data_IF_747973734011
#
_entry.id   IF_747973734011
#
_cell.length_a   1.000
_cell.length_b   1.000
_cell.length_c   1.000
_cell.angle_alpha   90.00
_cell.angle_beta   90.00
_cell.angle_gamma   90.00
#
_symmetry.space_group_name_H-M   'P 1'
#
loop_
_entity.id
_entity.type
_entity.pdbx_description
1 polymer ?
#
# COMPACT_ATOMS: atom_id res chain seq x y z
N UNK A 1 -26.67 7.59 -7.56
CA UNK A 1 -25.32 7.16 -8.72
C UNK A 1 -24.27 8.39 -8.42
N UNK A 2 -24.33 9.39 -8.16
CA UNK A 2 -23.79 10.42 -8.11
C UNK A 2 -22.12 10.31 -6.86
N UNK A 3 -23.24 9.97 -5.87
CA UNK A 3 -22.29 9.09 -4.45
C UNK A 3 -21.31 8.01 -4.96
N UNK A 4 -22.34 7.34 -5.45
CA UNK A 4 -20.86 6.27 -5.97
C UNK A 4 -19.86 6.57 -6.79
N UNK A 5 -19.62 7.31 -7.90
CA UNK A 5 -18.91 7.69 -8.64
C UNK A 5 -17.90 8.84 -7.73
N UNK A 6 -18.45 9.43 -6.66
CA UNK A 6 -17.12 10.28 -6.04
C UNK A 6 -16.84 9.23 -4.75
N UNK A 7 -17.32 8.61 -4.18
CA UNK A 7 -16.66 7.12 -3.42
C UNK A 7 -15.25 6.37 -4.61
N UNK A 8 -15.81 6.22 -5.93
CA UNK A 8 -15.02 5.33 -6.23
C UNK A 8 -13.71 6.32 -6.52
N UNK A 9 -13.55 7.08 -6.90
CA UNK A 9 -13.00 8.08 -7.38
C UNK A 9 -12.04 8.86 -5.67
N UNK A 10 -12.74 8.49 -4.52
CA UNK A 10 -12.27 8.99 -3.86
C UNK A 10 -11.11 7.49 -3.04
N UNK A 11 -11.50 6.18 -3.02
CA UNK A 11 -10.98 5.03 -3.20
C UNK A 11 -9.88 5.28 -4.20
N UNK A 12 -10.14 5.35 -5.48
CA UNK A 12 -8.62 5.77 -6.37
C UNK A 12 -7.82 6.41 -5.16
N UNK A 13 -8.16 7.43 -4.89
CA UNK A 13 -7.03 8.64 -4.44
C UNK A 13 -6.46 8.04 -3.25
N UNK A 14 -7.21 7.25 -2.11
CA UNK A 14 -6.43 6.78 -1.40
C UNK A 14 -5.40 5.23 -1.57
N UNK A 15 -6.30 4.54 -2.51
CA UNK A 15 -5.18 3.56 -2.70
C UNK A 15 -3.71 3.87 -3.93
N UNK A 16 -3.66 4.68 -4.73
CA UNK A 16 -2.75 5.66 -5.02
C UNK A 16 -1.85 6.15 -3.71
N UNK A 17 -2.58 6.59 -2.71
CA UNK A 17 -1.49 7.33 -1.55
C UNK A 17 -1.01 6.02 -0.41
N UNK A 18 -2.04 4.72 -0.42
CA UNK A 18 -1.41 3.52 0.17
C UNK A 18 -0.41 2.97 -0.37
N UNK A 19 -0.40 3.18 -1.70
CA UNK A 19 0.76 2.25 -2.46
C UNK A 19 2.19 3.08 -2.34
N UNK A 20 2.33 4.18 -2.26
CA UNK A 20 3.33 5.61 -1.53
C UNK A 20 3.94 4.65 -0.45
N UNK A 21 3.14 5.04 0.30
CA UNK A 21 3.45 4.36 1.92
C UNK A 21 3.94 2.99 1.97
N UNK A 22 3.00 2.11 1.22
CA UNK A 22 3.74 0.25 1.17
C UNK A 22 4.95 0.50 0.64
N UNK A 23 5.33 1.20 -0.40
CA UNK A 23 6.54 1.39 -0.74
C UNK A 23 7.82 1.28 -0.01
N UNK A 24 7.45 3.27 0.80
CA UNK A 24 8.29 3.38 1.74
C UNK A 24 8.25 2.37 2.63
N UNK A 25 7.35 1.73 3.11
CA UNK A 25 7.68 0.36 4.27
C UNK A 25 8.59 -0.54 3.89
N UNK A 26 8.27 -0.66 2.64
CA UNK A 26 9.62 -2.22 2.06
C UNK A 26 10.37 -1.25 1.93
N UNK A 27 11.14 0.40 1.92
CA UNK A 27 12.30 0.60 2.13
C UNK A 27 13.19 0.50 3.21
N UNK A 28 11.89 0.83 4.19
CA UNK A 28 12.42 1.01 5.55
C UNK A 28 12.68 -0.37 6.16
N UNK A 29 11.84 -1.66 5.56
CA UNK A 29 12.57 -2.98 6.34
C UNK A 29 13.84 -3.55 5.78
N UNK A 30 13.81 -3.12 4.12
CA UNK A 30 14.97 -3.45 3.96
C UNK A 30 16.26 -2.64 4.20
N UNK A 31 15.99 -1.50 4.91
CA UNK A 31 17.28 -0.81 5.46
C UNK A 31 17.25 -1.14 6.91
N UNK A 32 16.41 -1.94 7.60
CA UNK A 32 16.16 -3.24 8.59
C UNK A 32 17.23 -4.36 8.33
N UNK A 33 17.49 -4.47 7.67
CA UNK A 33 18.06 -6.00 7.18
C UNK A 33 17.35 -7.21 6.86
N UNK A 34 16.19 -6.92 6.63
CA UNK A 34 15.03 -7.99 6.17
C UNK A 34 15.24 -8.73 4.74
N UNK A 35 14.97 -10.22 4.95
CA UNK A 35 15.14 -10.32 3.54
C UNK A 35 14.10 -10.12 2.55
N UNK A 36 14.11 -10.05 1.00
CA UNK A 36 13.25 -9.79 0.25
C UNK A 36 11.80 -10.35 0.37
N UNK A 37 12.39 -12.11 0.48
CA UNK A 37 10.52 -12.65 0.90
C UNK A 37 10.07 -12.13 2.06
N UNK A 38 10.79 -11.61 3.14
CA UNK A 38 10.17 -11.10 4.59
C UNK A 38 9.35 -10.04 4.33
N UNK A 39 9.87 -8.68 3.77
CA UNK A 39 9.44 -7.89 2.89
C UNK A 39 8.19 -7.81 1.95
N UNK A 40 8.34 -8.79 1.19
CA UNK A 40 7.59 -9.04 0.40
C UNK A 40 6.22 -9.14 0.65
N UNK A 41 5.69 -10.81 1.88
CA UNK A 41 4.84 -10.78 2.74
C UNK A 41 4.89 -9.63 3.77
N UNK A 42 5.19 -8.66 4.28
CA UNK A 42 5.00 -7.87 4.98
C UNK A 42 4.35 -6.39 3.85
N UNK A 43 4.51 -6.31 2.81
CA UNK A 43 3.72 -5.25 2.23
C UNK A 43 2.50 -5.82 1.72
N UNK A 44 2.83 -7.36 1.13
CA UNK A 44 1.43 -7.60 0.79
C UNK A 44 0.19 -8.02 1.80
N UNK A 45 0.75 -8.42 3.34
CA UNK A 45 -0.16 -8.33 3.76
C UNK A 45 -1.04 -6.86 4.24
N UNK A 46 0.06 -5.70 4.33
CA UNK A 46 -0.94 -4.39 4.36
C UNK A 46 -1.03 -3.83 3.41
N UNK A 47 -0.79 -4.17 1.82
CA UNK A 47 -1.74 -3.93 0.83
C UNK A 47 -3.16 -5.00 0.42
N UNK A 48 -2.87 -5.90 1.16
CA UNK A 48 -4.78 -6.83 1.36
C UNK A 48 -5.40 -6.24 2.27
N UNK A 49 -4.98 -6.13 3.56
CA UNK A 49 -5.89 -5.72 4.70
C UNK A 49 -6.23 -4.16 4.76
#
# INVERSE_FOLDING_TARGET
MMDYEKYEEECKRIRKENKKLISGFGTWLSAKGLSQKTIDKHTSNVDFY
#
